data_IF_341918364505
#
_entry.id   IF_341918364505
#
_cell.length_a   1.000
_cell.length_b   1.000
_cell.length_c   1.000
_cell.angle_alpha   90.00
_cell.angle_beta   90.00
_cell.angle_gamma   90.00
#
_symmetry.space_group_name_H-M   'P 1'
#
loop_
_entity.id
_entity.type
_entity.pdbx_description
1 polymer ?
#
# COMPACT_ATOMS: atom_id res chain seq x y z
N UNK A 1 -20.40 8.77 -0.14
CA UNK A 1 -19.09 9.72 0.62
C UNK A 1 -17.96 9.08 0.07
N UNK A 2 -16.99 10.08 -0.35
CA UNK A 2 -15.48 9.86 -0.35
C UNK A 2 -14.52 9.60 1.31
N UNK A 3 -13.42 9.19 1.00
CA UNK A 3 -12.67 8.77 2.27
C UNK A 3 -12.08 10.00 3.41
N UNK A 4 -12.18 10.63 4.01
CA UNK A 4 -11.50 11.82 4.52
C UNK A 4 -10.24 11.53 4.61
N UNK A 5 -9.54 10.41 4.74
CA UNK A 5 -8.01 10.26 4.41
C UNK A 5 -7.56 11.15 3.60
N UNK A 6 -6.72 11.57 3.48
CA UNK A 6 -5.48 12.53 2.79
C UNK A 6 -4.72 10.95 1.84
N UNK A 7 -4.41 9.83 2.77
CA UNK A 7 -3.30 8.77 2.23
C UNK A 7 -4.24 7.72 2.94
N UNK A 8 -4.51 7.00 1.31
CA UNK A 8 -4.97 5.07 1.33
C UNK A 8 -3.96 4.52 1.59
N UNK A 9 -3.65 3.62 2.75
CA UNK A 9 -2.42 2.61 2.66
C UNK A 9 -2.83 0.97 2.20
N UNK A 10 -2.67 0.42 0.84
CA UNK A 10 -3.03 -0.82 0.87
C UNK A 10 -2.02 -2.06 0.83
N UNK A 11 -1.73 -3.11 1.09
CA UNK A 11 -1.05 -4.15 1.11
C UNK A 11 -1.59 -5.40 0.35
N UNK A 12 -0.29 -5.71 -0.33
CA UNK A 12 -0.63 -7.28 -0.86
C UNK A 12 0.62 -8.35 -0.40
N UNK A 13 0.35 -9.57 -0.69
CA UNK A 13 0.63 -10.34 0.44
C UNK A 13 1.48 -12.15 -0.75
N UNK A 14 2.59 -11.99 -0.43
CA UNK A 14 2.65 -13.56 -1.34
C UNK A 14 3.59 -14.20 -0.05
N UNK A 15 2.98 -14.84 0.71
CA UNK A 15 3.75 -15.62 1.80
C UNK A 15 4.28 -14.42 2.99
N UNK A 16 5.05 -14.45 3.22
CA UNK A 16 5.55 -13.37 4.50
C UNK A 16 5.82 -12.19 3.19
N UNK A 17 5.94 -12.09 2.14
CA UNK A 17 6.57 -10.87 1.78
C UNK A 17 4.95 -10.02 1.34
N UNK A 18 5.58 -8.50 1.73
CA UNK A 18 4.62 -7.86 1.43
C UNK A 18 4.90 -6.37 0.52
N UNK A 19 3.80 -5.95 -0.12
CA UNK A 19 3.99 -5.02 -0.92
C UNK A 19 3.51 -4.30 -0.66
N UNK A 20 4.17 -2.70 -0.07
CA UNK A 20 2.88 -1.58 0.20
C UNK A 20 2.60 -0.96 -1.00
N UNK A 21 1.44 -0.19 -0.68
CA UNK A 21 0.52 0.87 -1.83
C UNK A 21 0.27 1.81 -0.84
N UNK A 22 -0.02 2.94 -1.71
CA UNK A 22 -0.45 4.41 -1.28
C UNK A 22 -0.89 5.38 -2.31
N UNK A 23 -2.19 5.71 -2.33
CA UNK A 23 -2.95 6.53 -2.65
C UNK A 23 -2.87 8.02 -2.20
N UNK A 24 -2.37 8.81 -2.94
CA UNK A 24 -3.11 10.10 -2.28
C UNK A 24 -4.44 10.80 -2.38
N UNK A 25 -5.48 10.65 -2.01
CA UNK A 25 -6.80 11.08 -2.12
C UNK A 25 -6.99 13.00 -2.62
N UNK A 26 -5.86 13.58 -2.29
CA UNK A 26 -5.51 15.07 -2.71
C UNK A 26 -5.10 15.12 -3.89
N UNK A 27 -4.58 14.19 -4.56
CA UNK A 27 -4.33 14.00 -6.11
C UNK A 27 -5.26 13.73 -6.45
N UNK A 28 -5.84 14.68 -7.77
CA UNK A 28 -6.47 14.86 -9.20
C UNK A 28 -6.56 13.52 -9.88
N UNK A 29 -5.25 12.88 -9.87
CA UNK A 29 -5.34 12.31 -10.49
C UNK A 29 -5.60 10.72 -9.93
N UNK A 30 -5.68 10.34 -8.64
CA UNK A 30 -5.84 9.88 -8.10
C UNK A 30 -4.94 8.14 -8.20
N UNK A 31 -2.78 8.71 -8.48
CA UNK A 31 -2.30 7.86 -8.63
C UNK A 31 -2.13 6.77 -7.45
N UNK A 32 -2.18 5.27 -7.70
CA UNK A 32 -1.75 4.51 -6.95
C UNK A 32 0.01 4.35 -6.79
N UNK A 33 1.02 4.55 -6.26
CA UNK A 33 1.90 4.00 -5.97
C UNK A 33 2.48 2.32 -5.38
N UNK A 34 3.08 1.67 -5.59
CA UNK A 34 3.73 1.08 -6.87
C UNK A 34 2.70 1.44 -7.73
N UNK A 35 2.05 1.83 -9.27
CA UNK A 35 1.60 1.83 -10.56
C UNK A 35 1.11 0.58 -10.67
N UNK A 36 -0.05 0.35 -11.27
CA UNK A 36 -0.46 -1.31 -11.70
C UNK A 36 0.50 -1.35 -12.86
N UNK A 37 0.62 -2.66 -12.86
CA UNK A 37 1.43 -3.55 -14.14
C UNK A 37 0.85 -3.52 -15.14
N UNK A 38 0.46 -2.68 -16.37
CA UNK A 38 -0.52 -2.95 -17.61
C UNK A 38 -0.90 -4.00 -18.27
N UNK A 39 -1.73 -4.76 -18.23
CA UNK A 39 -2.09 -6.11 -18.78
C UNK A 39 -1.70 -6.18 -19.91
N UNK A 40 -1.34 -7.19 -20.23
CA UNK A 40 -0.66 -7.32 -21.67
C UNK A 40 -1.84 -8.40 -22.62
N UNK A 41 -2.29 -7.55 -23.39
CA UNK A 41 -3.92 -8.21 -24.18
C UNK A 41 -3.76 -9.64 -24.56
N UNK A 42 -2.61 -10.55 -24.94
CA UNK A 42 -2.37 -11.47 -25.26
C UNK A 42 -1.53 -12.36 -24.34
N UNK A 43 -1.38 -12.25 -23.32
CA UNK A 43 -0.52 -12.94 -22.22
C UNK A 43 -0.62 -12.70 -21.08
N UNK A 44 -0.49 -13.52 -20.26
CA UNK A 44 -0.28 -13.35 -18.49
C UNK A 44 1.00 -12.74 -18.33
N UNK A 45 0.62 -11.41 -18.01
CA UNK A 45 1.58 -10.94 -17.05
C UNK A 45 1.82 -10.14 -15.53
N UNK A 46 0.97 -10.81 -15.56
CA UNK A 46 0.75 -10.63 -13.72
C UNK A 46 1.97 -10.82 -12.67
N UNK A 47 3.11 -10.76 -13.18
CA UNK A 47 4.17 -11.16 -12.38
C UNK A 47 4.28 -9.48 -12.26
N UNK A 48 4.06 -9.30 -10.70
CA UNK A 48 4.77 -8.32 -9.66
C UNK A 48 6.25 -8.17 -9.65
N UNK A 49 7.12 -7.27 -10.00
CA UNK A 49 9.09 -6.94 -10.02
C UNK A 49 9.16 -7.85 -8.62
N UNK A 50 10.28 -8.22 -8.34
CA UNK A 50 10.62 -8.80 -7.04
C UNK A 50 10.86 -7.78 -6.39
N UNK A 51 11.11 -6.66 -6.36
CA UNK A 51 11.95 -5.27 -6.00
C UNK A 51 10.16 -4.95 -4.93
N UNK A 52 8.99 -5.39 -5.42
CA UNK A 52 7.85 -5.04 -4.59
C UNK A 52 8.09 -6.05 -3.35
N UNK A 53 8.07 -7.16 -3.18
CA UNK A 53 7.74 -7.90 -2.34
C UNK A 53 9.46 -7.58 -1.87
N UNK A 54 9.80 -6.48 -1.08
CA UNK A 54 11.01 -6.15 -0.55
C UNK A 54 10.68 -5.81 1.30
N UNK A 55 9.22 -6.66 1.38
CA UNK A 55 9.42 -6.55 3.24
C UNK A 55 8.52 -7.38 3.69
N UNK A 56 9.64 -8.41 4.43
CA UNK A 56 9.81 -10.00 5.06
C UNK A 56 8.70 -9.40 6.44
N UNK A 57 7.81 -9.96 6.58
CA UNK A 57 7.02 -9.55 7.54
C UNK A 57 7.49 -10.20 9.15
N UNK A 58 8.15 -11.41 9.02
CA UNK A 58 9.20 -11.96 9.77
C UNK A 58 10.16 -11.38 10.15
N UNK A 59 10.48 -10.93 9.71
CA UNK A 59 11.29 -9.76 10.04
C UNK A 59 11.20 -8.54 10.77
N UNK A 60 12.10 -8.45 12.39
CA UNK A 60 11.78 -6.98 12.78
C UNK A 60 11.31 -5.93 11.83
N UNK A 61 11.90 -5.39 11.00
CA UNK A 61 12.15 -4.31 10.53
C UNK A 61 10.75 -4.22 9.33
N UNK A 62 10.62 -5.76 8.65
CA UNK A 62 8.72 -5.41 8.14
C UNK A 62 7.98 -5.62 9.22
N UNK A 63 8.01 -6.44 10.26
CA UNK A 63 6.87 -5.88 11.32
C UNK A 63 6.97 -4.39 11.84
N UNK A 64 8.24 -3.82 12.19
CA UNK A 64 8.17 -2.59 12.64
C UNK A 64 7.37 -1.75 11.41
N UNK A 65 7.39 -1.59 9.98
CA UNK A 65 7.09 -1.47 9.20
C UNK A 65 6.05 -1.60 8.79
N UNK A 66 4.91 -2.08 9.05
CA UNK A 66 3.87 -2.05 8.95
C UNK A 66 2.75 -1.80 10.05
N UNK A 67 3.84 -1.84 11.52
CA UNK A 67 3.07 -1.43 12.52
C UNK A 67 3.05 0.64 12.85
N UNK A 68 4.08 0.66 11.69
CA UNK A 68 4.17 2.14 11.69
C UNK A 68 2.53 2.90 10.91
N UNK A 69 2.82 2.28 9.71
CA UNK A 69 1.75 2.46 8.90
C UNK A 69 0.59 2.34 9.44
N UNK A 70 -0.24 1.23 9.94
CA UNK A 70 -1.37 1.11 11.11
C UNK A 70 -1.18 1.97 12.02
N UNK A 71 -0.43 2.39 12.97
CA UNK A 71 -0.26 3.83 13.76
C UNK A 71 -0.25 4.86 13.03
N UNK A 72 -0.25 5.02 12.14
CA UNK A 72 -0.65 6.52 11.26
C UNK A 72 -1.60 6.44 11.20
N UNK A 73 -2.47 5.41 10.29
CA UNK A 73 -3.94 5.50 9.88
C UNK A 73 -4.62 5.60 11.66
N UNK A 74 -4.74 5.17 12.24
CA UNK A 74 -4.87 5.22 13.40
C UNK A 74 -4.78 6.66 13.96
N UNK A 75 -3.84 7.05 14.28
CA UNK A 75 -4.02 8.58 14.64
C UNK A 75 -4.22 9.65 14.19
N UNK A 76 -4.53 9.72 12.59
CA UNK A 76 -4.91 10.23 11.59
C UNK A 76 -6.81 10.18 11.89
N UNK A 77 -6.82 8.93 11.96
CA UNK A 77 -8.48 8.54 12.08
C UNK A 77 -9.23 9.30 13.53
N UNK A 78 -8.10 9.05 14.21
CA UNK A 78 -8.37 9.89 16.00
C UNK A 78 -8.66 11.55 15.54
N UNK A 79 -7.50 12.17 14.55
CA UNK A 79 -7.96 13.23 14.65
C UNK A 79 -8.72 14.37 14.20
N UNK A 80 -9.48 13.07 13.08
CA UNK A 80 -10.64 12.96 12.64
C UNK A 80 -12.10 13.34 12.96
N UNK A 81 -11.69 12.69 14.39
CA UNK A 81 -12.95 12.18 15.27
C UNK A 81 -13.32 13.65 16.19
N UNK A 82 -12.05 14.43 16.59
CA UNK A 82 -12.00 15.53 17.44
C UNK A 82 -11.77 17.02 16.57
#
# INVERSE_FOLDING_TARGET
EACPLKTLYAVSAIGTKLCFYNLYTTDNDMHIVPAAIPRHPTRINDTAPKDRWDCDILEPAGEGRLREIVQTIIDVCAALNN
#
